data_IF_051960777548
#
_entry.id   IF_051960777548
#
_cell.length_a   1.000
_cell.length_b   1.000
_cell.length_c   1.000
_cell.angle_alpha   90.00
_cell.angle_beta   90.00
_cell.angle_gamma   90.00
#
_symmetry.space_group_name_H-M   'P 1'
#
loop_
_entity.id
_entity.type
_entity.pdbx_description
1 polymer ?
#
# COMPACT_ATOMS: atom_id res chain seq x y z
N UNK A 1 5.35 14.73 -19.20
CA UNK A 1 4.03 13.97 -19.02
C UNK A 1 2.96 15.28 -18.26
N UNK A 2 2.33 15.01 -18.54
CA UNK A 2 0.97 16.33 -17.45
C UNK A 2 1.12 15.29 -16.12
N UNK A 3 1.43 16.49 -14.76
CA UNK A 3 0.82 15.81 -14.04
C UNK A 3 -0.21 16.34 -13.27
N UNK A 4 -1.09 15.55 -12.07
CA UNK A 4 -2.63 16.14 -11.33
C UNK A 4 -2.18 15.87 -10.13
N UNK A 5 -2.31 17.12 -9.49
CA UNK A 5 -2.03 17.09 -7.83
C UNK A 5 -3.38 16.79 -6.92
N UNK A 6 -3.22 15.24 -6.46
CA UNK A 6 -4.41 14.54 -5.65
C UNK A 6 -3.76 14.26 -4.34
N UNK A 7 -4.26 14.35 -3.24
CA UNK A 7 -4.16 13.22 -2.07
C UNK A 7 -2.98 13.86 -1.65
N UNK A 8 -2.67 14.08 -0.42
CA UNK A 8 -1.69 14.08 0.23
C UNK A 8 -0.93 12.65 1.64
N UNK A 9 -0.13 12.73 1.76
CA UNK A 9 0.47 11.84 2.68
C UNK A 9 1.31 12.33 3.65
N UNK A 10 0.72 12.00 5.02
CA UNK A 10 1.86 12.78 5.74
C UNK A 10 2.00 14.14 5.91
N UNK A 11 0.86 14.80 5.14
CA UNK A 11 1.12 16.21 5.04
C UNK A 11 1.50 16.64 4.09
N UNK A 12 2.20 15.98 2.90
CA UNK A 12 2.52 16.24 1.96
C UNK A 12 1.69 16.09 0.65
N UNK A 13 1.43 17.30 0.05
CA UNK A 13 0.69 16.95 -1.22
C UNK A 13 1.15 16.27 -2.42
N UNK A 14 0.64 15.20 -3.23
CA UNK A 14 1.10 14.25 -3.84
C UNK A 14 0.92 14.81 -5.32
N UNK A 15 1.95 14.89 -6.17
CA UNK A 15 1.55 15.12 -8.08
C UNK A 15 1.75 13.71 -8.92
N UNK A 16 0.64 13.25 -9.17
CA UNK A 16 0.42 12.18 -9.84
C UNK A 16 1.02 12.37 -11.01
N UNK A 17 1.69 11.13 -11.65
CA UNK A 17 1.22 11.09 -13.50
C UNK A 17 1.26 9.53 -13.54
N UNK A 18 1.05 9.60 -15.34
CA UNK A 18 0.86 7.87 -15.53
C UNK A 18 1.78 7.54 -16.29
N UNK A 19 2.01 5.99 -16.45
CA UNK A 19 3.16 5.22 -16.50
C UNK A 19 2.41 4.28 -17.26
N UNK A 20 2.77 4.04 -18.98
CA UNK A 20 1.74 3.66 -19.73
C UNK A 20 2.86 2.30 -20.39
N UNK A 21 2.19 0.86 -20.47
CA UNK A 21 3.11 0.25 -21.38
C UNK A 21 3.57 0.54 -22.66
N UNK A 22 3.57 1.32 -23.32
CA UNK A 22 3.72 1.62 -24.85
C UNK A 22 5.41 1.86 -24.94
N UNK A 23 6.11 1.82 -24.20
CA UNK A 23 7.46 1.77 -24.20
C UNK A 23 8.04 0.63 -24.41
N UNK A 24 7.04 -0.37 -23.88
CA UNK A 24 7.71 -2.23 -24.19
C UNK A 24 6.57 -2.94 -25.67
N UNK A 25 6.01 -1.60 -26.11
CA UNK A 25 5.39 -2.19 -27.26
C UNK A 25 3.74 -2.48 -26.86
N UNK A 26 3.78 -2.03 -25.62
CA UNK A 26 2.16 -2.36 -25.22
C UNK A 26 0.81 -1.69 -26.03
N UNK A 27 -0.67 -1.68 -25.75
CA UNK A 27 -1.23 -1.01 -26.47
C UNK A 27 -2.13 -0.45 -25.15
N UNK A 28 -1.82 -0.32 -24.01
CA UNK A 28 -2.46 -0.23 -22.73
C UNK A 28 -2.26 1.42 -22.75
N UNK A 29 -3.63 2.30 -22.80
CA UNK A 29 -3.94 3.80 -22.40
C UNK A 29 -4.47 3.94 -20.97
N UNK A 30 -4.14 4.94 -20.61
CA UNK A 30 -4.55 5.45 -19.34
C UNK A 30 -5.10 7.18 -18.96
N UNK A 31 -5.32 7.61 -18.03
CA UNK A 31 -5.94 9.18 -17.90
C UNK A 31 -5.93 9.42 -16.22
N UNK A 32 -5.64 10.55 -15.93
CA UNK A 32 -5.60 10.76 -14.65
C UNK A 32 -6.66 11.88 -14.50
N UNK A 33 -7.50 11.97 -13.75
CA UNK A 33 -8.27 13.26 -13.46
C UNK A 33 -8.40 13.07 -11.75
N UNK A 34 -8.58 14.47 -11.45
CA UNK A 34 -8.77 14.98 -10.03
C UNK A 34 -10.58 15.26 -10.23
N UNK A 35 -11.16 14.29 -9.19
CA UNK A 35 -12.74 14.61 -9.06
C UNK A 35 -12.67 15.49 -8.15
N UNK A 36 -14.26 16.12 -8.30
CA UNK A 36 -14.44 17.28 -7.55
C UNK A 36 -14.33 17.51 -6.11
N UNK A 37 -14.35 15.67 -5.79
CA UNK A 37 -14.37 15.45 -3.82
C UNK A 37 -12.46 15.50 -3.64
N UNK A 38 -11.91 16.01 -4.70
CA UNK A 38 -10.58 15.78 -4.12
C UNK A 38 -9.50 14.05 -4.69
N UNK A 39 -10.72 13.02 -5.08
CA UNK A 39 -10.18 11.89 -5.41
C UNK A 39 -9.15 11.60 -6.62
N UNK A 40 -8.32 11.20 -6.34
CA UNK A 40 -7.63 10.34 -7.96
C UNK A 40 -8.53 9.61 -8.92
N UNK A 41 -8.58 9.93 -9.71
CA UNK A 41 -9.50 8.80 -10.44
C UNK A 41 -8.49 8.18 -11.68
N UNK A 42 -8.29 7.10 -11.74
CA UNK A 42 -7.33 6.50 -12.66
C UNK A 42 -7.79 5.17 -13.50
N UNK A 43 -8.28 5.81 -15.01
CA UNK A 43 -8.90 4.87 -15.57
C UNK A 43 -8.29 4.77 -17.11
N UNK A 44 -8.88 3.61 -17.72
CA UNK A 44 -8.13 3.30 -18.82
C UNK A 44 -8.69 2.28 -19.73
N UNK A 45 -8.03 1.64 -20.88
CA UNK A 45 -8.41 0.56 -21.53
C UNK A 45 -7.03 -0.29 -21.35
N UNK A 46 -6.98 -1.52 -20.64
CA UNK A 46 -5.73 -3.01 -20.83
C UNK A 46 -5.70 -3.24 -22.28
N UNK A 47 -4.48 -3.52 -23.18
CA UNK A 47 -4.38 -4.16 -23.87
C UNK A 47 -3.42 -5.61 -22.94
N UNK A 48 -3.83 -7.14 -23.64
CA UNK A 48 -2.75 -7.80 -23.09
C UNK A 48 -2.04 -8.38 -24.39
N UNK A 49 -2.39 -7.52 -25.54
CA UNK A 49 -1.49 -7.97 -26.54
C UNK A 49 -0.02 -6.90 -26.31
N UNK A 50 1.11 -8.09 -26.23
CA UNK A 50 2.71 -7.74 -26.02
C UNK A 50 2.58 -7.54 -24.65
N UNK A 51 1.79 -7.92 -23.62
CA UNK A 51 1.86 -7.52 -22.59
C UNK A 51 1.11 -7.02 -21.79
N UNK A 52 0.97 -5.92 -20.74
CA UNK A 52 -0.19 -4.98 -20.28
C UNK A 52 0.37 -4.85 -19.14
N UNK A 53 0.50 -3.54 -18.84
CA UNK A 53 0.36 -3.17 -17.41
C UNK A 53 -0.44 -1.42 -17.79
N UNK A 54 -1.11 -0.66 -16.52
CA UNK A 54 -1.54 0.83 -16.69
C UNK A 54 -0.79 0.87 -14.79
N UNK A 55 0.02 2.06 -15.19
CA UNK A 55 0.51 2.42 -13.51
C UNK A 55 0.31 3.98 -13.56
N UNK A 56 -0.09 4.25 -12.01
CA UNK A 56 0.25 6.00 -11.95
C UNK A 56 1.04 5.94 -10.52
N UNK A 57 1.86 6.98 -10.85
CA UNK A 57 2.83 7.32 -9.72
C UNK A 57 3.35 8.72 -9.43
N UNK A 58 3.73 8.86 -7.63
CA UNK A 58 3.66 10.22 -7.76
C UNK A 58 5.16 10.58 -8.31
N UNK A 59 5.58 12.42 -8.08
CA UNK A 59 6.84 13.05 -8.06
C UNK A 59 7.03 12.32 -7.32
N UNK A 60 9.05 11.82 -7.19
CA UNK A 60 9.54 11.44 -6.07
C UNK A 60 9.84 12.88 -4.94
N UNK A 61 9.69 12.17 -3.99
CA UNK A 61 10.26 13.89 -2.93
C UNK A 61 9.97 12.55 -1.46
N UNK A 62 10.95 13.23 -0.24
CA UNK A 62 10.84 13.26 0.83
C UNK A 62 9.21 13.11 1.59
N UNK A 63 8.72 11.70 1.90
CA UNK A 63 7.30 12.12 2.46
C UNK A 63 7.54 11.90 3.94
N UNK A 64 8.65 11.44 4.60
CA UNK A 64 8.96 12.09 5.81
C UNK A 64 8.12 11.01 7.12
N UNK A 65 7.64 9.75 6.65
CA UNK A 65 7.39 8.79 7.43
C UNK A 65 7.84 8.28 8.30
N UNK A 66 7.29 8.57 9.38
CA UNK A 66 7.70 7.27 11.02
C UNK A 66 8.33 6.30 10.26
N UNK A 67 9.27 5.85 10.90
CA UNK A 67 10.13 4.47 10.57
C UNK A 67 9.48 3.31 11.78
N UNK A 68 8.19 4.02 12.63
CA UNK A 68 7.36 2.84 13.23
C UNK A 68 6.05 2.95 12.47
N UNK A 69 5.63 3.50 11.20
CA UNK A 69 4.61 3.47 10.27
C UNK A 69 4.55 1.35 10.00
N UNK A 70 3.46 1.43 10.66
CA UNK A 70 3.24 -0.24 10.40
C UNK A 70 2.38 -0.70 9.52
N UNK A 71 1.40 0.32 8.84
CA UNK A 71 0.37 0.45 7.80
C UNK A 71 -0.28 1.68 6.57
N UNK A 72 -0.43 1.14 5.95
CA UNK A 72 -1.05 2.40 5.02
C UNK A 72 -2.61 1.84 4.60
N UNK A 73 -3.46 3.06 5.37
CA UNK A 73 -4.89 2.98 5.23
C UNK A 73 -5.21 3.55 3.69
N UNK A 74 -5.83 3.18 2.88
CA UNK A 74 -5.91 3.54 1.34
C UNK A 74 -7.94 3.36 1.21
N UNK A 75 -8.65 4.63 1.02
CA UNK A 75 -9.79 4.47 0.79
C UNK A 75 -10.29 4.49 -0.80
N UNK A 76 -10.60 3.47 -1.39
CA UNK A 76 -11.02 3.01 -3.09
C UNK A 76 -12.17 2.91 -3.33
N UNK A 77 -12.48 3.20 -4.58
CA UNK A 77 -13.83 2.80 -5.42
C UNK A 77 -13.17 2.01 -6.57
N UNK A 78 -13.26 0.51 -6.81
CA UNK A 78 -12.92 0.04 -7.85
C UNK A 78 -13.82 -0.65 -9.06
N UNK A 79 -12.96 -0.97 -10.06
CA UNK A 79 -13.71 -2.60 -10.74
C UNK A 79 -13.34 -3.65 -10.54
N UNK A 80 -12.89 -4.06 -9.39
CA UNK A 80 -13.21 -5.56 -9.38
C UNK A 80 -11.52 -5.95 -9.74
N UNK A 81 -10.97 -5.48 -10.35
CA UNK A 81 -9.50 -5.53 -10.83
C UNK A 81 -8.47 -5.31 -9.48
N UNK A 82 -7.23 -6.90 -9.86
CA UNK A 82 -6.72 -6.32 -8.60
C UNK A 82 -5.42 -5.32 -8.57
N UNK A 83 -5.55 -4.67 -8.55
CA UNK A 83 -4.74 -3.45 -8.34
C UNK A 83 -3.51 -3.56 -7.39
N UNK A 84 -2.35 -3.00 -7.24
CA UNK A 84 -1.66 -3.02 -6.70
C UNK A 84 -1.01 -1.58 -5.89
N UNK A 85 -0.80 -0.99 -4.18
CA UNK A 85 -0.30 0.10 -4.28
C UNK A 85 1.10 -0.39 -4.15
N UNK A 86 2.09 0.33 -4.93
CA UNK A 86 3.45 0.48 -5.06
C UNK A 86 4.46 1.64 -4.51
N UNK A 87 5.41 1.20 -3.78
CA UNK A 87 6.13 2.33 -3.03
C UNK A 87 7.74 2.58 -3.68
N UNK A 88 8.53 3.33 -3.80
CA UNK A 88 9.74 3.43 -4.10
C UNK A 88 10.56 4.06 -3.20
N UNK A 89 11.59 3.72 -2.76
CA UNK A 89 12.48 4.60 -1.85
C UNK A 89 13.61 4.79 -1.99
N UNK A 90 13.77 4.87 -3.28
CA UNK A 90 14.71 5.37 -4.64
C UNK A 90 14.13 5.78 -5.89
N UNK A 91 15.02 7.24 -6.22
CA UNK A 91 15.04 7.52 -7.70
C UNK A 91 15.21 6.96 -8.54
N UNK A 92 16.29 5.58 -8.26
CA UNK A 92 16.68 5.17 -9.16
C UNK A 92 16.54 3.58 -9.73
N UNK A 93 15.80 4.00 -11.15
CA UNK A 93 15.33 3.10 -11.82
C UNK A 93 16.13 1.50 -11.60
N UNK A 94 16.64 0.87 -10.80
CA UNK A 94 17.75 0.27 -10.82
C UNK A 94 17.15 -0.82 -9.06
N UNK A 95 16.55 0.14 -8.05
CA UNK A 95 15.89 -0.33 -7.08
C UNK A 95 14.76 -0.75 -7.33
N UNK A 96 14.50 -1.89 -6.37
CA UNK A 96 12.87 -2.34 -6.26
C UNK A 96 12.17 -1.46 -5.93
N UNK A 97 11.38 -1.59 -6.58
CA UNK A 97 9.97 -1.17 -6.23
C UNK A 97 9.12 -1.80 -4.61
N UNK A 98 8.34 -1.72 -4.28
CA UNK A 98 7.35 -2.39 -3.20
C UNK A 98 6.16 -1.91 -3.61
N UNK A 99 5.42 -3.59 -3.71
CA UNK A 99 4.60 -3.35 -4.05
C UNK A 99 3.37 -4.27 -2.99
N UNK A 100 1.83 -4.26 -2.80
CA UNK A 100 0.98 -4.86 -1.89
C UNK A 100 -0.23 -5.02 -2.65
N UNK A 101 -0.87 -6.20 -2.73
CA UNK A 101 -1.80 -5.70 -3.25
C UNK A 101 -3.35 -5.45 -3.16
N UNK A 102 -4.17 -4.86 -4.00
CA UNK A 102 -5.07 -4.60 -2.86
C UNK A 102 -5.78 -5.63 -2.96
N UNK A 103 -7.22 -6.03 -1.98
CA UNK A 103 -7.63 -7.61 -1.47
C UNK A 103 -8.66 -7.92 -2.60
N UNK A 104 -8.46 -7.97 -4.06
CA UNK A 104 -9.74 -7.94 -4.92
C UNK A 104 -11.14 -8.37 -4.70
N UNK A 105 -10.61 -9.88 -4.40
CA UNK A 105 -11.55 -10.70 -4.20
C UNK A 105 -13.06 -10.51 -2.56
N UNK A 106 -12.15 -9.16 -2.27
CA UNK A 106 -13.20 -8.56 -1.17
C UNK A 106 -14.03 -7.61 -1.19
N UNK A 107 -13.40 -6.71 -2.58
CA UNK A 107 -13.74 -5.64 -2.99
C UNK A 107 -15.56 -5.70 -4.01
N UNK A 108 -16.15 -5.60 -3.44
CA UNK A 108 -17.50 -4.73 -4.04
C UNK A 108 -17.04 -4.13 -5.63
N UNK A 109 -17.51 -3.91 -6.64
CA UNK A 109 -17.21 -3.33 -7.83
C UNK A 109 -18.01 -2.08 -7.28
N UNK A 110 -17.62 -0.72 -7.74
CA UNK A 110 -18.59 0.82 -7.60
C UNK A 110 -19.07 1.11 -5.82
N UNK A 111 -18.25 0.49 -4.98
CA UNK A 111 -18.44 0.78 -2.96
C UNK A 111 -17.07 0.91 -2.95
N UNK A 112 -17.43 1.60 -2.08
CA UNK A 112 -16.06 2.58 -1.45
C UNK A 112 -15.86 1.60 -0.10
N UNK A 113 -14.78 1.33 -0.24
CA UNK A 113 -13.34 0.45 0.45
C UNK A 113 -12.74 1.21 1.01
N UNK A 114 -12.55 0.64 2.43
CA UNK A 114 -11.05 1.37 3.60
C UNK A 114 -10.26 -0.08 3.55
N UNK A 115 -9.11 -0.30 3.32
CA UNK A 115 -8.53 -0.91 2.97
C UNK A 115 -6.87 -0.19 3.78
N UNK A 116 -6.81 -1.47 5.06
CA UNK A 116 -5.37 -1.40 5.75
C UNK A 116 -4.40 -2.75 5.32
N UNK A 117 -3.22 -1.64 4.63
CA UNK A 117 -1.89 -2.56 3.91
C UNK A 117 -1.39 -2.59 5.20
N UNK A 118 -1.16 -3.56 6.06
CA UNK A 118 0.67 -3.69 6.79
C UNK A 118 1.04 -3.52 5.69
N UNK A 119 2.75 -3.25 6.90
CA UNK A 119 4.14 -2.92 5.90
C UNK A 119 4.16 -4.36 6.19
N UNK A 120 4.19 -5.30 6.17
CA UNK A 120 4.64 -6.81 5.77
C UNK A 120 3.89 -7.20 4.68
N UNK A 121 2.90 -7.04 4.08
CA UNK A 121 2.48 -7.08 3.38
C UNK A 121 2.82 -6.71 1.68
N UNK A 122 4.00 -5.41 1.90
CA UNK A 122 4.31 -5.85 0.63
C UNK A 122 5.26 -6.34 0.41
N UNK A 123 5.94 -6.58 -0.58
CA UNK A 123 7.11 -7.10 -1.58
C UNK A 123 7.96 -6.62 -2.55
N UNK A 124 8.99 -6.60 -2.35
CA UNK A 124 10.38 -6.10 -2.62
C UNK A 124 10.28 -6.37 -4.47
N UNK A 125 9.98 -5.59 -5.65
CA UNK A 125 10.04 -6.42 -6.50
C UNK A 125 10.92 -6.19 -8.21
N UNK A 126 11.69 -6.03 -8.50
CA UNK A 126 12.29 -5.52 -9.98
C UNK A 126 11.98 -6.55 -11.42
N UNK A 127 11.45 -5.78 -11.82
CA UNK A 127 10.86 -6.16 -13.35
C UNK A 127 10.57 -7.51 -12.83
N UNK A 128 9.02 -7.33 -12.29
CA UNK A 128 8.07 -8.47 -12.06
C UNK A 128 9.20 -9.80 -11.42
N UNK A 129 10.36 -9.72 -11.22
CA UNK A 129 10.80 -10.14 -10.27
C UNK A 129 10.30 -10.25 -8.90
N UNK A 130 10.41 -10.72 -7.74
CA UNK A 130 10.46 -10.92 -6.38
C UNK A 130 11.91 -10.68 -5.76
N UNK A 131 12.19 -9.78 -5.27
CA UNK A 131 13.15 -9.81 -4.14
C UNK A 131 13.35 -10.04 -2.99
N UNK A 132 14.45 -11.50 -2.63
CA UNK A 132 14.47 -12.03 -1.55
C UNK A 132 14.77 -11.10 -0.04
N UNK A 133 14.53 -11.32 0.68
CA UNK A 133 15.16 -10.49 2.17
C UNK A 133 15.45 -9.33 1.97
N UNK A 134 14.74 -8.23 0.99
CA UNK A 134 14.75 -6.69 1.23
C UNK A 134 13.61 -6.71 2.02
N UNK A 135 13.75 -5.85 2.81
CA UNK A 135 13.28 -5.18 3.40
C UNK A 135 12.24 -3.38 3.78
N UNK A 136 11.37 -3.13 3.99
CA UNK A 136 10.67 -1.78 3.99
C UNK A 136 10.97 -0.96 4.72
N UNK A 137 12.02 0.27 4.53
CA UNK A 137 12.09 1.21 5.43
C UNK A 137 11.19 2.44 5.21
N UNK A 138 10.05 2.41 6.65
CA UNK A 138 8.92 3.70 5.98
C UNK A 138 9.42 5.10 5.22
N UNK A 139 10.37 5.68 6.34
CA UNK A 139 11.30 6.90 6.35
C UNK A 139 11.65 6.79 5.05
N UNK A 140 12.21 5.65 4.17
CA UNK A 140 12.63 5.85 3.43
C UNK A 140 11.65 6.52 1.65
N UNK A 141 10.54 6.48 2.42
CA UNK A 141 9.45 6.03 0.80
C UNK A 141 9.92 7.47 0.35
N UNK A 142 9.61 7.25 -0.99
CA UNK A 142 10.01 9.06 -1.51
C UNK A 142 8.60 8.67 -2.70
N UNK A 143 7.95 7.64 -3.44
CA UNK A 143 6.83 7.96 -3.94
C UNK A 143 6.00 7.12 -3.88
N UNK A 144 4.55 6.99 -4.10
CA UNK A 144 3.34 5.95 -4.35
C UNK A 144 2.65 5.44 -5.23
N UNK A 145 2.30 4.93 -5.41
CA UNK A 145 1.97 4.75 -6.80
C UNK A 145 0.68 3.30 -6.53
N UNK A 146 -0.29 3.63 -8.06
CA UNK A 146 -1.32 2.24 -7.99
C UNK A 146 -0.65 1.57 -9.42
N UNK A 147 -0.98 0.26 -9.79
CA UNK A 147 -0.21 -0.46 -10.45
C UNK A 147 -1.59 -1.51 -10.91
N UNK A 148 -1.82 -1.68 -12.46
CA UNK A 148 -2.79 -2.93 -12.10
C UNK A 148 -1.95 -3.49 -13.46
N UNK A 149 -1.49 -4.85 -13.69
CA UNK A 149 -0.48 -5.45 -14.05
C UNK A 149 -0.69 -7.21 -14.73
N UNK A 150 0.03 -8.20 -15.16
CA UNK A 150 -0.37 -9.25 -15.52
C UNK A 150 -0.16 -10.26 -14.33
N UNK A 151 0.72 -9.27 -13.13
CA UNK A 151 1.38 -10.22 -12.17
C UNK A 151 1.18 -9.48 -11.17
N UNK A 152 0.75 -10.53 -9.91
CA UNK A 152 0.03 -9.60 -8.34
C UNK A 152 1.30 -9.35 -7.85
N UNK A 153 1.43 -9.10 -6.42
CA UNK A 153 2.74 -8.52 -5.74
C UNK A 153 4.01 -9.73 -5.36
N UNK A 154 2.91 -10.68 -5.45
CA UNK A 154 3.86 -11.80 -5.56
C UNK A 154 4.84 -12.61 -6.44
N UNK A 155 4.45 -12.03 -7.72
CA UNK A 155 5.09 -12.29 -8.83
C UNK A 155 3.95 -13.31 -10.04
N UNK A 156 3.02 -14.20 -9.04
CA UNK A 156 2.33 -14.72 -9.79
C UNK A 156 1.33 -14.27 -10.94
N UNK A 157 0.96 -15.36 -11.67
CA UNK A 157 -0.48 -14.55 -12.99
C UNK A 157 -1.65 -14.27 -11.93
N UNK A 158 -1.83 -13.07 -12.13
CA UNK A 158 -2.87 -12.35 -12.12
C UNK A 158 -4.28 -12.59 -12.53
N UNK A 159 -5.20 -13.17 -11.99
CA UNK A 159 -6.08 -14.27 -12.75
C UNK A 159 -7.48 -12.92 -12.92
N UNK A 160 -7.43 -11.92 -12.08
CA UNK A 160 -8.29 -10.92 -11.83
C UNK A 160 -7.78 -9.91 -13.49
N UNK A 161 -6.95 -9.76 -14.04
CA UNK A 161 -6.64 -8.99 -15.05
C UNK A 161 -7.17 -9.49 -16.56
N UNK A 162 -7.75 -8.39 -17.05
CA UNK A 162 -8.31 -8.84 -18.06
C UNK A 162 -7.87 -7.29 -19.28
N UNK A 163 -8.28 -8.25 -20.46
CA UNK A 163 -8.52 -6.50 -21.41
C UNK A 163 -9.63 -5.82 -21.38
N UNK A 164 -9.62 -4.48 -21.75
CA UNK A 164 -10.49 -3.29 -21.64
C UNK A 164 -10.36 -2.68 -20.86
N UNK A 165 -12.04 -2.14 -19.81
CA UNK A 165 -11.47 -1.03 -19.30
C UNK A 165 -11.33 -0.92 -18.24
N UNK A 166 -10.82 -0.22 -17.60
CA UNK A 166 -10.34 -0.11 -15.93
C UNK A 166 -10.74 1.19 -15.43
N UNK A 167 -10.80 0.83 -14.34
CA UNK A 167 -10.84 2.09 -12.88
C UNK A 167 -10.71 1.73 -11.79
N UNK A 168 -10.13 2.82 -10.67
CA UNK A 168 -9.94 2.79 -9.92
C UNK A 168 -10.11 4.24 -9.30
N UNK A 169 -10.95 4.72 -8.09
CA UNK A 169 -11.18 6.10 -7.63
C UNK A 169 -10.13 5.82 -6.16
N UNK A 170 -8.98 6.76 -6.09
CA UNK A 170 -8.10 6.48 -4.81
C UNK A 170 -9.02 8.05 -4.18
N UNK A 171 -9.87 7.72 -2.72
CA UNK A 171 -10.60 8.83 -2.46
C UNK A 171 -9.45 9.32 -0.84
N UNK A 172 -8.25 8.20 -0.11
CA UNK A 172 -7.30 9.00 0.84
C UNK A 172 -6.35 7.76 0.85
N UNK A 173 -5.45 8.12 1.16
CA UNK A 173 -4.29 7.49 1.43
C UNK A 173 -3.36 8.12 3.00
N UNK A 174 -3.40 7.29 3.61
CA UNK A 174 -2.49 8.01 5.13
C UNK A 174 -1.86 6.87 5.71
N UNK A 175 -0.86 6.95 6.29
CA UNK A 175 0.11 6.04 7.30
C UNK A 175 -0.28 6.16 8.56
N UNK A 176 -0.08 4.97 9.04
CA UNK A 176 -0.32 4.38 10.19
C UNK A 176 0.05 4.16 11.24
N UNK A 177 0.72 4.78 12.52
CA UNK A 177 1.66 4.04 13.41
C UNK A 177 0.37 3.20 14.38
N UNK A 178 1.42 1.37 14.74
CA UNK A 178 0.47 1.23 16.02
C UNK A 178 0.43 1.97 16.79
N UNK A 179 -0.93 1.58 17.37
CA UNK A 179 -0.95 2.15 18.55
C UNK A 179 -0.34 1.65 19.88
N UNK A 180 0.55 2.51 20.40
CA UNK A 180 1.35 2.31 21.43
C UNK A 180 0.98 1.08 22.04
N UNK A 181 1.09 -0.33 22.35
CA UNK A 181 1.00 -1.56 22.60
C UNK A 181 0.54 -1.00 24.08
N UNK A 182 -0.44 -1.35 24.76
CA UNK A 182 -1.28 -1.32 26.07
C UNK A 182 -0.33 -2.07 26.85
N UNK A 183 0.41 -1.84 27.68
CA UNK A 183 1.58 -2.48 28.24
C UNK A 183 0.30 -3.23 29.36
N UNK A 184 1.06 -4.82 29.25
CA UNK A 184 0.20 -5.58 29.97
C UNK A 184 -0.11 -5.21 31.73
N UNK A 185 -1.51 -5.38 32.08
CA UNK A 185 -0.95 -4.62 33.74
C UNK A 185 -0.22 -5.49 34.31
N UNK A 186 0.41 -4.69 35.22
CA UNK A 186 1.55 -5.23 36.60
C UNK A 186 0.74 -6.25 37.23
N UNK A 187 1.08 -7.72 37.00
CA UNK A 187 1.10 -8.63 37.88
C UNK A 187 0.43 -7.92 39.22
N UNK A 188 -0.74 -8.15 40.00
CA UNK A 188 -0.72 -7.63 41.43
C UNK A 188 0.31 -8.06 42.58
N UNK A 189 0.65 -7.80 43.32
CA UNK A 189 1.73 -7.91 44.36
C UNK A 189 0.93 -9.48 45.07
N UNK A 190 1.86 -10.31 44.84
CA UNK A 190 1.70 -11.29 45.72
C UNK A 190 1.58 -11.51 46.77
N UNK A 191 0.31 -11.81 47.69
CA UNK A 191 0.11 -11.45 49.06
C UNK A 191 1.31 -12.68 49.93
N UNK A 192 2.12 -11.76 50.69
CA UNK A 192 3.26 -12.93 51.05
C UNK A 192 2.16 -13.80 52.06
N UNK A 193 2.96 -14.86 51.97
CA UNK A 193 2.26 -15.90 52.74
C UNK A 193 2.85 -15.65 54.35
N UNK A 194 1.94 -15.50 55.42
CA UNK A 194 2.40 -15.73 56.74
C UNK A 194 3.62 -16.81 57.03
N UNK A 195 4.40 -16.12 57.56
CA UNK A 195 5.75 -17.02 57.73
C UNK A 195 5.30 -18.20 59.16
N UNK A 196 5.18 -19.40 59.19
CA UNK A 196 5.01 -19.94 60.70
C UNK A 196 5.06 -19.68 61.91
N UNK A 197 5.93 -18.47 62.40
CA UNK A 197 6.46 -17.96 63.60
C UNK A 197 5.10 -17.54 64.74
N UNK A 198 3.99 -17.16 63.95
CA UNK A 198 2.76 -16.87 64.53
C UNK A 198 2.13 -18.20 65.29
N UNK A 199 2.49 -19.34 65.25
CA UNK A 199 2.05 -20.08 66.24
C UNK A 199 2.53 -21.06 67.54
N UNK A 200 3.03 -20.32 68.27
CA UNK A 200 3.21 -21.05 69.64
C UNK A 200 2.70 -19.48 70.88
N UNK A 201 1.95 -19.48 71.38
CA UNK A 201 1.29 -19.18 73.17
C UNK A 201 0.91 -19.97 73.61
N UNK A 202 1.05 -20.85 75.00
CA UNK A 202 0.42 -21.49 75.73
C UNK A 202 -0.56 -20.33 76.17
N UNK A 203 -1.79 -20.85 76.98
CA UNK A 203 -2.36 -21.29 78.36
C UNK A 203 -3.23 -22.66 78.64
#
# INVERSE_FOLDING_TARGET
ERTVSALSLNGHPLEWYKINDVVMGGHSCSELRVAASGALDFSGVISTRDGGFASCTTIEQPLGLPSNTSAFHVSVTTDGQLYKLTLKVSESVWEPVWQADLPAASLVPSKRHDLLLPISAFRASRMGSTVEGATLEPSRILSVGINLALIDARGNPNLHFRDGPFAISVHALAAHAPAPSASPPMPAPMARSPSPADVMRPR
#
